data_IF_133572135161
#
_entry.id   IF_133572135161
#
_cell.length_a   1.000
_cell.length_b   1.000
_cell.length_c   1.000
_cell.angle_alpha   90.00
_cell.angle_beta   90.00
_cell.angle_gamma   90.00
#
_symmetry.space_group_name_H-M   'P 1'
#
loop_
_entity.id
_entity.type
_entity.pdbx_description
1 polymer ?
#
# COMPACT_ATOMS: atom_id res chain seq x y z
N UNK A 1 -6.73 -15.62 1.53
CA UNK A 1 -6.46 -15.46 0.07
C UNK A 1 -5.54 -14.19 -0.69
N UNK A 2 -4.91 -14.54 -1.56
CA UNK A 2 -3.75 -13.99 -1.95
C UNK A 2 -3.86 -13.15 -3.26
N UNK A 3 -3.91 -11.54 -3.33
CA UNK A 3 -4.91 -11.00 -4.34
C UNK A 3 -3.52 -10.16 -5.08
N UNK A 4 -3.96 -10.36 -6.34
CA UNK A 4 -3.00 -9.63 -7.63
C UNK A 4 -3.35 -8.73 -8.16
N UNK A 5 -2.97 -7.35 -8.88
CA UNK A 5 -3.53 -6.25 -9.15
C UNK A 5 -2.05 -5.60 -9.97
N UNK A 6 -2.87 -5.77 -11.59
CA UNK A 6 -1.89 -5.24 -12.48
C UNK A 6 -2.17 -3.55 -13.28
N UNK A 7 -1.48 -3.10 -13.65
CA UNK A 7 -1.82 -1.38 -14.02
C UNK A 7 -2.85 -1.47 -15.55
N UNK A 8 -2.21 -2.68 -16.01
CA UNK A 8 -3.30 -3.18 -17.34
C UNK A 8 -4.70 -2.87 -17.79
N UNK A 9 -4.78 -3.46 -16.48
CA UNK A 9 -6.42 -3.61 -16.09
C UNK A 9 -7.04 -2.30 -15.35
N UNK A 10 -6.03 -1.39 -15.17
CA UNK A 10 -6.57 0.31 -14.51
C UNK A 10 -6.41 1.17 -14.97
N UNK A 11 -7.10 1.25 -16.31
CA UNK A 11 -7.15 3.03 -17.17
C UNK A 11 -7.77 3.63 -16.79
N UNK A 12 -8.01 4.45 -15.69
CA UNK A 12 -8.51 5.52 -14.86
C UNK A 12 -9.32 5.16 -13.92
N UNK A 13 -9.24 3.55 -13.44
CA UNK A 13 -9.87 2.91 -11.77
C UNK A 13 -8.61 3.29 -10.60
N UNK A 14 -9.04 3.52 -9.76
CA UNK A 14 -8.06 3.48 -8.95
C UNK A 14 -8.37 2.22 -7.90
N UNK A 15 -7.49 1.27 -7.94
CA UNK A 15 -7.77 0.03 -7.02
C UNK A 15 -8.73 -0.32 -6.09
N UNK A 16 -8.86 0.45 -5.08
CA UNK A 16 -10.00 0.50 -3.76
C UNK A 16 -11.32 0.73 -4.67
N UNK A 17 -11.37 1.10 -6.05
CA UNK A 17 -12.69 1.08 -6.48
C UNK A 17 -13.13 -0.45 -6.55
N UNK A 18 -12.54 -1.41 -7.03
CA UNK A 18 -12.95 -2.69 -7.51
C UNK A 18 -13.67 -2.92 -6.17
N UNK A 19 -13.63 -2.78 -4.91
CA UNK A 19 -13.81 -3.81 -4.05
C UNK A 19 -15.43 -3.09 -3.19
N UNK A 20 -16.10 -3.52 -3.08
CA UNK A 20 -17.52 -3.25 -2.43
C UNK A 20 -17.21 -2.61 -0.57
N UNK A 21 -17.34 -1.47 -0.39
CA UNK A 21 -17.24 -1.16 0.53
C UNK A 21 -17.53 -1.46 1.86
N UNK A 22 -18.80 -2.28 1.87
CA UNK A 22 -20.21 -3.17 2.77
C UNK A 22 -19.51 -4.19 3.11
N UNK A 23 -18.68 -4.90 2.74
CA UNK A 23 -18.17 -6.64 2.37
C UNK A 23 -16.64 -6.28 3.35
N UNK A 24 -17.14 -7.32 4.02
CA UNK A 24 -14.97 -7.19 4.63
C UNK A 24 -14.47 -8.51 3.65
N UNK A 25 -13.38 -7.84 3.32
CA UNK A 25 -12.35 -8.88 2.94
C UNK A 25 -11.42 -9.75 3.74
N UNK A 26 -11.42 -11.52 3.14
CA UNK A 26 -10.12 -12.15 3.82
C UNK A 26 -8.83 -12.10 3.31
N UNK A 27 -8.74 -11.31 2.91
CA UNK A 27 -7.40 -10.78 1.53
C UNK A 27 -6.09 -10.90 3.11
N UNK A 28 -5.74 -11.32 2.56
CA UNK A 28 -3.87 -11.42 3.38
C UNK A 28 -2.65 -11.09 3.42
N UNK A 29 -2.56 -10.90 1.52
CA UNK A 29 -2.23 -10.41 1.11
C UNK A 29 -2.26 -9.47 -0.47
N UNK A 30 -1.89 -7.98 -0.43
CA UNK A 30 -2.18 -7.82 -2.02
C UNK A 30 -0.40 -7.68 -2.71
N UNK A 31 -0.84 -7.70 -3.73
CA UNK A 31 0.34 -7.17 -4.87
C UNK A 31 0.08 -6.75 -5.81
N UNK A 32 0.53 -5.18 -6.11
CA UNK A 32 0.16 -4.49 -6.88
C UNK A 32 1.45 -3.98 -7.48
N UNK A 33 1.10 -3.88 -8.68
CA UNK A 33 1.89 -3.76 -9.79
C UNK A 33 1.85 -2.71 -11.03
N UNK A 34 2.53 -1.59 -10.84
CA UNK A 34 2.37 -0.13 -11.81
C UNK A 34 1.08 0.57 -11.20
N UNK A 35 0.65 0.28 -10.46
CA UNK A 35 -0.44 1.09 -10.06
C UNK A 35 -0.49 2.65 -9.65
N UNK A 36 -0.99 3.35 -9.37
CA UNK A 36 -1.02 4.82 -9.18
C UNK A 36 -2.18 4.83 -7.79
N UNK A 37 -1.20 4.61 -6.62
CA UNK A 37 -1.61 4.61 -5.38
C UNK A 37 -1.86 6.41 -5.01
N UNK A 38 -3.29 6.34 -4.38
CA UNK A 38 -3.65 7.72 -4.13
C UNK A 38 -4.32 7.59 -2.67
N UNK A 39 -4.85 8.72 -1.81
CA UNK A 39 -5.34 8.79 -0.01
C UNK A 39 -6.16 7.15 0.04
N UNK A 40 -7.37 7.25 -1.08
CA UNK A 40 -8.36 6.55 -0.85
C UNK A 40 -7.77 4.85 -1.05
N UNK A 41 -7.07 4.28 -1.95
CA UNK A 41 -6.40 3.35 -1.93
C UNK A 41 -5.86 2.98 -0.34
N UNK A 42 -5.25 3.96 0.08
CA UNK A 42 -3.90 3.52 1.26
C UNK A 42 -5.30 3.32 2.34
N UNK A 43 -6.21 4.33 2.44
CA UNK A 43 -7.47 4.08 3.55
C UNK A 43 -7.96 2.98 3.20
N UNK A 44 -8.55 2.61 1.96
CA UNK A 44 -9.06 0.99 2.24
C UNK A 44 -8.13 -0.20 2.17
N UNK A 45 -6.81 0.02 1.98
CA UNK A 45 -5.88 -0.90 2.39
C UNK A 45 -5.74 -0.89 3.87
N UNK A 46 -5.86 0.47 4.75
CA UNK A 46 -5.67 0.23 6.12
C UNK A 46 -7.36 -0.41 6.89
N UNK A 47 -8.50 -0.84 6.11
CA UNK A 47 -9.71 -1.26 6.76
C UNK A 47 -9.66 -2.76 6.55
N UNK A 48 -8.57 -3.34 5.75
CA UNK A 48 -8.72 -4.73 5.62
C UNK A 48 -7.95 -5.51 7.14
N UNK A 49 -9.08 -6.31 7.87
CA UNK A 49 -8.50 -6.12 8.82
C UNK A 49 -7.66 -8.05 9.00
N UNK A 50 -7.74 -8.50 7.96
CA UNK A 50 -7.49 -9.98 7.87
C UNK A 50 -5.59 -9.37 6.96
N UNK A 51 -5.36 -8.56 6.60
CA UNK A 51 -3.86 -8.22 5.44
C UNK A 51 -2.68 -8.48 6.59
N UNK A 52 -1.84 -8.78 5.92
CA UNK A 52 -0.61 -9.64 6.58
C UNK A 52 0.68 -8.42 5.72
N UNK A 53 0.18 -8.16 4.78
CA UNK A 53 1.33 -7.50 3.79
C UNK A 53 0.63 -6.91 2.39
N UNK A 54 1.59 -5.60 1.99
CA UNK A 54 0.72 -5.33 1.04
C UNK A 54 2.59 -5.31 0.18
N UNK A 55 2.60 -5.27 -1.15
CA UNK A 55 3.75 -5.29 -2.09
C UNK A 55 3.42 -4.73 -3.14
N UNK A 56 4.21 -3.55 -3.18
CA UNK A 56 4.02 -2.21 -4.52
C UNK A 56 5.45 -2.87 -5.41
N UNK A 57 4.67 -2.64 -6.43
CA UNK A 57 6.07 -2.87 -7.80
C UNK A 57 6.01 -1.82 -8.96
N UNK A 58 6.79 -1.04 -9.28
CA UNK A 58 6.69 -0.24 -10.07
C UNK A 58 5.49 0.96 -9.84
N UNK A 59 4.77 0.89 -8.77
CA UNK A 59 3.47 1.90 -8.63
C UNK A 59 4.55 3.31 -8.16
N UNK A 60 3.29 4.13 -8.14
CA UNK A 60 3.38 5.60 -7.84
C UNK A 60 2.32 6.03 -6.46
N UNK A 61 3.01 6.53 -5.67
CA UNK A 61 2.15 7.17 -4.71
C UNK A 61 2.27 8.76 -4.52
N UNK A 62 0.91 9.07 -4.75
CA UNK A 62 0.68 10.13 -4.76
C UNK A 62 1.46 11.19 -5.89
N UNK A 63 1.77 10.43 -7.22
CA UNK A 63 3.10 10.58 -8.42
C UNK A 63 4.15 10.51 -8.20
N UNK A 64 4.56 10.12 -6.59
CA UNK A 64 5.57 9.36 -7.10
C UNK A 64 6.05 8.27 -7.26
N UNK A 65 7.11 8.41 -8.19
CA UNK A 65 7.44 6.90 -8.79
C UNK A 65 8.12 6.14 -7.65
N UNK A 66 8.02 4.75 -7.58
CA UNK A 66 8.57 4.00 -6.10
C UNK A 66 8.97 2.36 -7.08
N UNK A 67 9.80 2.08 -7.08
CA UNK A 67 10.51 0.14 -7.84
C UNK A 67 9.52 -0.43 -7.00
N UNK A 68 10.25 -0.62 -5.66
CA UNK A 68 9.05 -1.36 -4.41
C UNK A 68 9.20 -1.07 -3.10
N UNK A 69 8.26 -0.89 -3.08
CA UNK A 69 7.60 -0.88 -1.49
C UNK A 69 7.22 -2.26 -1.00
N UNK A 70 7.66 -2.32 0.47
CA UNK A 70 6.32 -3.35 1.02
C UNK A 70 5.76 -3.28 2.74
N UNK A 71 4.80 -2.87 2.84
CA UNK A 71 3.99 -3.18 3.63
C UNK A 71 4.12 -4.61 4.58
N UNK A 72 4.47 -4.09 5.87
CA UNK A 72 4.13 -5.67 6.90
C UNK A 72 3.33 -5.35 8.12
N UNK A 73 2.43 -5.69 8.15
CA UNK A 73 1.75 -5.60 9.24
C UNK A 73 1.72 -6.48 10.12
N UNK A 74 2.23 -5.87 11.06
CA UNK A 74 2.82 -6.81 12.24
C UNK A 74 1.62 -7.30 13.31
N UNK A 75 1.28 -6.23 13.74
CA UNK A 75 -0.31 -6.39 14.60
C UNK A 75 -1.30 -4.75 14.30
N UNK A 76 -2.08 -4.66 14.98
CA UNK A 76 -3.10 -4.25 14.69
C UNK A 76 -2.85 -2.53 15.01
N UNK A 77 -1.36 -2.12 15.70
CA UNK A 77 -1.13 -0.97 15.58
C UNK A 77 0.48 -0.90 15.37
N UNK A 78 0.95 -1.62 14.68
CA UNK A 78 2.18 -2.01 13.92
C UNK A 78 2.57 -2.40 12.44
N UNK A 79 2.91 -1.29 11.45
CA UNK A 79 2.93 -1.30 10.48
C UNK A 79 4.73 -1.23 9.78
N UNK A 80 5.43 -1.92 9.23
CA UNK A 80 6.72 -2.24 8.75
C UNK A 80 6.52 -1.67 7.04
N UNK A 81 6.87 -0.17 7.12
CA UNK A 81 7.27 -0.22 5.82
C UNK A 81 8.84 0.01 5.31
N UNK A 82 8.99 -1.88 4.67
CA UNK A 82 10.04 -1.92 3.69
C UNK A 82 10.18 -1.10 2.49
N UNK A 83 11.55 -0.89 2.04
CA UNK A 83 12.31 -0.14 0.54
C UNK A 83 13.33 -0.86 0.52
N UNK A 84 14.03 -0.33 -0.66
CA UNK A 84 15.41 -0.67 -1.37
C UNK A 84 16.05 0.55 -1.64
N UNK A 85 16.85 1.49 -1.07
CA UNK A 85 17.70 2.49 -1.62
C UNK A 85 18.02 2.41 -2.88
N UNK A 86 18.95 1.15 -3.54
CA UNK A 86 19.48 0.90 -5.09
C UNK A 86 18.66 1.83 -6.26
N UNK A 87 16.90 1.60 -5.82
CA UNK A 87 16.22 2.22 -6.64
C UNK A 87 15.04 3.49 -5.81
N UNK A 88 15.21 3.41 -5.02
CA UNK A 88 13.79 4.00 -4.52
C UNK A 88 14.65 5.00 -2.77
N UNK A 89 14.57 6.66 -2.81
CA UNK A 89 14.38 6.99 -1.86
C UNK A 89 13.24 7.64 -0.94
N UNK A 90 12.64 7.00 -0.11
CA UNK A 90 11.40 7.64 0.54
C UNK A 90 11.78 8.88 1.13
N UNK A 91 10.74 9.87 0.54
CA UNK A 91 10.77 11.26 0.84
C UNK A 91 10.02 11.56 2.11
N UNK A 92 9.71 12.46 2.67
CA UNK A 92 9.62 13.09 3.92
C UNK A 92 8.07 13.00 3.65
N UNK A 93 7.56 13.74 2.77
CA UNK A 93 6.44 14.12 2.19
C UNK A 93 5.75 12.61 1.81
N UNK A 94 6.02 11.68 1.37
CA UNK A 94 5.52 10.38 1.21
C UNK A 94 5.10 9.85 2.34
N UNK A 95 6.39 9.51 3.40
CA UNK A 95 6.26 9.07 4.36
C UNK A 95 5.23 9.32 5.52
N UNK A 96 5.06 11.12 5.14
CA UNK A 96 4.04 11.85 5.63
C UNK A 96 2.36 11.53 6.08
N UNK A 97 2.67 11.16 4.53
CA UNK A 97 1.41 11.03 3.32
C UNK A 97 0.73 9.58 4.17
N UNK A 98 1.63 8.51 3.71
CA UNK A 98 1.24 7.09 4.46
C UNK A 98 1.08 7.03 5.87
N UNK A 99 1.87 8.16 6.61
CA UNK A 99 1.62 8.05 8.02
C UNK A 99 0.19 8.49 8.63
N UNK A 100 -0.13 9.35 7.81
CA UNK A 100 -1.88 9.99 8.06
C UNK A 100 -2.75 9.28 7.50
N UNK A 101 -2.32 8.71 6.63
CA UNK A 101 -3.40 7.22 6.02
C UNK A 101 -3.80 5.88 6.80
N UNK A 102 -2.85 5.78 7.24
CA UNK A 102 -2.65 4.76 8.43
C UNK A 102 -3.22 4.57 9.55
N UNK A 103 -2.89 5.90 10.32
CA UNK A 103 -3.86 6.06 11.62
C UNK A 103 -5.18 5.58 12.25
N UNK A 104 -4.59 4.57 13.44
CA UNK A 104 -4.12 4.89 14.08
C UNK A 104 -2.58 4.23 14.38
N UNK A 105 -2.78 3.22 13.53
CA UNK A 105 -1.10 2.54 13.66
C UNK A 105 0.06 3.46 13.34
N UNK A 106 1.28 2.99 14.19
CA UNK A 106 2.51 3.72 14.61
C UNK A 106 3.42 2.91 12.75
N UNK A 107 4.22 3.69 12.04
CA UNK A 107 4.82 2.86 10.93
C UNK A 107 5.92 3.61 11.39
N UNK A 108 7.16 2.07 11.48
CA UNK A 108 8.36 1.72 11.40
C UNK A 108 8.83 1.51 9.48
N UNK A 109 9.52 2.98 9.54
CA UNK A 109 10.32 2.92 8.36
C UNK A 109 11.72 2.29 8.45
N UNK A 110 12.11 0.86 7.43
CA UNK A 110 12.88 0.28 7.09
C UNK A 110 13.33 -0.03 5.98
N UNK A 111 15.26 0.08 6.46
CA UNK A 111 15.55 -0.16 4.47
C UNK A 111 15.94 -1.77 4.90
N UNK A 112 16.10 -1.89 3.52
CA UNK A 112 16.49 -3.60 3.31
C UNK A 112 17.25 -3.51 2.63
#
# INVERSE_FOLDING_TARGET
>A
MDFTVYRNIFQNIYFSELFCTSHEYNIKKLFLVEINIVEKDLRFTANLKKLKSVELRACKIDQTPYSFLKFVFENEYLIELKYYYLNDNLSKETIKFIKENFKPRRIVVKKV
#
